data_IF_324858150058
#
_entry.id   IF_324858150058
#
_cell.length_a   1.000
_cell.length_b   1.000
_cell.length_c   1.000
_cell.angle_alpha   90.00
_cell.angle_beta   90.00
_cell.angle_gamma   90.00
#
_symmetry.space_group_name_H-M   'P 1'
#
loop_
_entity.id
_entity.type
_entity.pdbx_description
1 polymer ?
#
# COMPACT_ATOMS: atom_id res chain seq x y z
N UNK A 1 -61.53 -29.63 -14.78
CA UNK A 1 -60.38 -30.12 -13.29
C UNK A 1 -59.05 -30.27 -13.84
N UNK A 2 -57.81 -29.62 -13.35
CA UNK A 2 -56.72 -30.04 -13.70
C UNK A 2 -56.09 -28.30 -13.50
N UNK A 3 -55.40 -27.64 -12.79
CA UNK A 3 -54.44 -27.63 -12.02
C UNK A 3 -53.65 -26.83 -12.35
N UNK A 4 -53.83 -25.06 -12.63
CA UNK A 4 -52.63 -23.82 -12.60
C UNK A 4 -51.40 -24.49 -11.88
N UNK A 5 -50.17 -24.72 -12.39
CA UNK A 5 -49.01 -24.75 -11.58
C UNK A 5 -48.62 -23.62 -11.72
N UNK A 6 -48.76 -22.77 -10.55
CA UNK A 6 -48.13 -21.85 -9.95
C UNK A 6 -46.53 -21.59 -9.89
N UNK A 7 -46.46 -20.58 -11.18
CA UNK A 7 -44.71 -20.25 -11.67
C UNK A 7 -44.44 -19.55 -10.47
N UNK A 8 -43.22 -19.97 -9.83
CA UNK A 8 -42.96 -18.78 -8.66
C UNK A 8 -41.40 -19.12 -8.69
N UNK A 9 -40.96 -18.40 -9.72
CA UNK A 9 -39.21 -18.62 -9.53
C UNK A 9 -39.34 -17.59 -8.59
N UNK A 10 -38.85 -17.72 -7.92
CA UNK A 10 -37.78 -17.00 -6.91
C UNK A 10 -36.71 -16.68 -7.51
N UNK A 11 -37.07 -15.09 -8.10
CA UNK A 11 -35.69 -14.52 -8.66
C UNK A 11 -35.24 -13.66 -7.34
N UNK A 12 -34.15 -14.92 -7.00
CA UNK A 12 -33.16 -14.37 -5.59
C UNK A 12 -32.34 -13.34 -6.66
N UNK A 13 -32.95 -12.13 -6.34
CA UNK A 13 -31.76 -11.34 -6.82
C UNK A 13 -30.29 -11.16 -6.28
N UNK A 14 -29.63 -11.80 -6.72
CA UNK A 14 -27.98 -11.17 -6.13
C UNK A 14 -27.72 -10.22 -6.45
N UNK A 15 -28.05 -9.37 -5.08
CA UNK A 15 -27.72 -7.80 -5.03
C UNK A 15 -26.42 -8.13 -4.68
N UNK A 16 -25.12 -7.72 -5.92
CA UNK A 16 -23.52 -7.51 -5.76
C UNK A 16 -23.70 -6.27 -5.49
N UNK A 17 -23.81 -5.52 -3.95
CA UNK A 17 -23.55 -4.70 -3.50
C UNK A 17 -22.53 -4.18 -3.62
N UNK A 18 -22.84 -3.07 -4.65
CA UNK A 18 -21.12 -2.24 -5.44
C UNK A 18 -21.04 -1.22 -4.14
N UNK A 19 -19.85 -1.83 -3.51
CA UNK A 19 -19.35 -0.91 -2.16
C UNK A 19 -19.14 0.74 -2.82
N UNK A 20 -19.77 1.90 -2.67
CA UNK A 20 -19.13 2.63 -2.89
C UNK A 20 -17.92 3.00 -2.74
N UNK A 21 -17.40 4.10 -3.19
CA UNK A 21 -16.33 4.81 -2.75
C UNK A 21 -15.96 5.44 -1.31
N UNK A 22 -17.10 6.02 -1.25
CA UNK A 22 -17.26 6.49 0.34
C UNK A 22 -16.81 5.43 1.39
N UNK A 23 -17.83 4.22 1.14
CA UNK A 23 -17.88 3.16 2.04
C UNK A 23 -16.48 2.20 2.67
N UNK A 24 -15.52 2.16 1.10
CA UNK A 24 -14.46 1.94 0.95
C UNK A 24 -13.39 2.99 1.48
N UNK A 25 -13.28 4.41 1.39
CA UNK A 25 -12.73 5.66 2.35
C UNK A 25 -12.92 5.43 4.15
N UNK A 26 -14.10 4.79 4.38
CA UNK A 26 -14.62 4.82 5.76
C UNK A 26 -13.97 3.72 6.46
N UNK A 27 -13.75 1.99 5.93
CA UNK A 27 -13.11 1.10 6.29
C UNK A 27 -11.49 1.28 6.04
N UNK A 28 -11.17 1.68 4.97
CA UNK A 28 -9.77 1.88 5.31
C UNK A 28 -8.91 2.91 6.09
N UNK A 29 -9.57 4.27 6.64
CA UNK A 29 -9.16 4.90 7.47
C UNK A 29 -9.23 4.67 8.82
N UNK A 30 -10.33 3.76 9.10
CA UNK A 30 -10.34 2.90 10.57
C UNK A 30 -9.00 1.67 10.53
N UNK A 31 -8.90 1.06 9.25
CA UNK A 31 -7.28 0.45 9.53
C UNK A 31 -6.55 1.21 9.76
N UNK A 32 -6.12 2.40 9.11
CA UNK A 32 -5.14 3.24 9.17
C UNK A 32 -4.92 4.38 10.87
N UNK A 33 -6.55 4.23 11.05
CA UNK A 33 -6.55 4.88 12.76
C UNK A 33 -5.91 3.62 13.73
N UNK A 34 -6.20 2.37 13.42
CA UNK A 34 -6.00 1.48 14.17
C UNK A 34 -4.32 1.15 14.25
N UNK A 35 -4.13 0.92 12.91
CA UNK A 35 -2.21 1.25 12.71
C UNK A 35 -1.85 2.05 13.55
N UNK A 36 -1.99 3.35 13.92
CA UNK A 36 -1.08 4.50 14.82
C UNK A 36 -1.65 3.96 16.35
N UNK A 37 -2.79 3.25 16.38
CA UNK A 37 -3.46 3.44 18.27
C UNK A 37 -2.46 1.99 19.06
N UNK A 38 -2.53 1.00 17.43
CA UNK A 38 -1.73 -0.61 18.06
C UNK A 38 -0.18 -0.10 17.81
N UNK A 39 0.78 0.81 17.04
CA UNK A 39 1.68 1.12 17.07
C UNK A 39 2.59 0.33 15.79
N UNK A 40 1.29 -0.16 15.02
CA UNK A 40 2.17 -1.29 13.90
C UNK A 40 2.69 0.13 13.24
N UNK A 41 2.74 1.29 13.45
CA UNK A 41 3.42 2.49 12.59
C UNK A 41 3.68 2.86 13.92
N UNK A 42 4.94 3.29 14.16
CA UNK A 42 6.29 3.80 15.17
C UNK A 42 5.80 5.69 14.53
N UNK A 43 4.90 6.23 14.44
CA UNK A 43 4.86 7.84 14.26
C UNK A 43 5.49 8.75 15.04
N UNK A 44 5.77 8.41 16.96
CA UNK A 44 7.04 9.11 17.33
C UNK A 44 8.02 8.86 16.76
N UNK A 45 8.85 7.72 16.21
CA UNK A 45 10.10 7.51 16.33
C UNK A 45 10.39 8.08 14.45
N UNK A 46 9.47 8.26 13.60
CA UNK A 46 9.14 8.30 12.60
C UNK A 46 9.26 10.29 12.61
N UNK A 47 8.39 10.80 13.23
CA UNK A 47 8.47 12.31 14.04
C UNK A 47 10.05 12.84 14.09
N UNK A 48 10.39 11.92 15.21
CA UNK A 48 12.35 12.27 15.44
C UNK A 48 12.76 12.29 14.27
N UNK A 49 12.85 11.33 13.44
CA UNK A 49 13.94 10.94 11.80
C UNK A 49 13.60 12.52 11.44
N UNK A 50 12.36 12.82 11.12
CA UNK A 50 12.05 13.82 10.45
C UNK A 50 11.87 15.05 10.64
N UNK A 51 11.85 15.23 11.68
CA UNK A 51 12.64 16.36 12.49
C UNK A 51 13.79 17.30 11.68
N UNK A 52 13.64 18.52 11.20
CA UNK A 52 14.92 19.39 10.15
C UNK A 52 15.34 18.68 9.42
N UNK A 53 14.97 17.37 8.65
CA UNK A 53 15.43 16.71 7.74
C UNK A 53 15.35 17.69 6.21
N UNK A 54 16.18 17.04 5.47
CA UNK A 54 15.74 17.25 3.77
C UNK A 54 15.20 16.00 3.44
N UNK A 55 14.43 16.20 2.11
CA UNK A 55 13.74 15.09 1.44
C UNK A 55 15.18 14.35 1.02
N UNK A 56 15.02 12.97 1.36
CA UNK A 56 16.17 12.35 0.97
C UNK A 56 15.69 10.68 0.74
N UNK A 57 16.30 9.79 -0.12
CA UNK A 57 16.13 7.94 0.00
C UNK A 57 16.05 7.81 1.49
N UNK A 58 16.69 7.93 2.40
CA UNK A 58 16.55 7.17 3.72
C UNK A 58 15.02 7.68 4.28
N UNK A 59 14.18 9.00 3.69
CA UNK A 59 12.62 9.02 4.51
C UNK A 59 12.32 7.69 3.84
N UNK A 60 12.15 7.26 2.72
CA UNK A 60 11.36 6.15 2.49
C UNK A 60 12.16 5.19 3.36
N UNK A 61 13.52 4.54 3.43
CA UNK A 61 13.92 3.53 4.25
C UNK A 61 13.49 3.44 5.63
N UNK A 62 13.29 5.02 6.58
CA UNK A 62 12.66 5.35 7.57
C UNK A 62 10.96 5.02 7.45
N UNK A 63 10.32 5.27 6.58
CA UNK A 63 8.83 4.50 6.44
C UNK A 63 8.54 3.52 6.26
N UNK A 64 9.75 2.78 5.67
CA UNK A 64 9.48 1.05 5.63
C UNK A 64 9.96 0.48 6.99
N UNK A 65 11.13 1.16 7.44
CA UNK A 65 11.50 0.65 9.08
C UNK A 65 10.62 0.73 10.02
N UNK A 66 9.87 1.81 10.17
CA UNK A 66 9.16 2.49 11.18
C UNK A 66 7.51 1.23 11.15
N UNK A 67 7.49 1.13 9.67
CA UNK A 67 5.70 0.90 9.34
C UNK A 67 5.93 -1.33 9.40
N UNK A 68 5.70 -1.74 11.05
CA UNK A 68 5.48 -2.50 10.62
C UNK A 68 3.87 -3.51 9.99
N UNK A 69 4.19 -3.78 8.62
CA UNK A 69 3.38 -4.56 7.76
C UNK A 69 2.78 -5.54 8.11
N UNK A 70 3.46 -6.45 9.11
CA UNK A 70 2.73 -7.96 9.75
C UNK A 70 2.08 -7.37 10.77
N UNK A 71 2.26 -6.54 11.67
CA UNK A 71 1.07 -6.00 12.82
C UNK A 71 -0.37 -4.99 11.94
N UNK A 72 -0.11 -4.60 10.41
CA UNK A 72 -1.12 -3.98 10.08
C UNK A 72 -2.17 -5.23 9.12
N UNK A 73 -1.49 -6.37 8.92
CA UNK A 73 -1.80 -7.18 7.79
C UNK A 73 -2.51 -8.62 9.09
N UNK A 74 -1.79 -8.67 10.22
CA UNK A 74 -2.17 -9.69 11.02
C UNK A 74 -2.50 -9.79 12.36
N UNK A 75 -1.54 -8.95 13.58
CA UNK A 75 -1.41 -9.33 14.63
C UNK A 75 -1.98 -8.19 15.36
N UNK A 76 -2.34 -7.23 14.54
CA UNK A 76 -2.31 -5.69 15.40
C UNK A 76 -3.78 -5.24 14.81
N UNK A 77 -4.32 -4.92 13.79
CA UNK A 77 -5.21 -4.82 12.66
C UNK A 77 -6.00 -5.66 12.31
N UNK A 78 -5.85 -6.83 12.21
CA UNK A 78 -6.22 -7.75 11.39
C UNK A 78 -7.99 -7.55 10.84
N UNK A 79 -9.03 -7.23 11.51
CA UNK A 79 -10.55 -7.13 11.29
C UNK A 79 -10.54 -5.86 10.29
N UNK A 80 -9.75 -4.71 11.06
CA UNK A 80 -9.63 -3.37 10.00
C UNK A 80 -9.22 -4.03 8.61
N UNK A 81 -8.43 -4.71 8.73
CA UNK A 81 -7.76 -5.47 7.19
C UNK A 81 -8.45 -6.28 6.17
N UNK A 82 -9.35 -7.03 6.80
CA UNK A 82 -10.26 -7.45 6.10
C UNK A 82 -11.72 -7.01 5.88
N UNK A 83 -11.94 -5.48 6.45
CA UNK A 83 -13.38 -4.81 6.11
C UNK A 83 -12.28 -3.75 5.08
N UNK A 84 -10.68 -3.34 5.14
CA UNK A 84 -10.38 -2.52 4.23
C UNK A 84 -10.28 -3.12 2.94
N UNK A 85 -11.04 -3.19 1.79
CA UNK A 85 -11.22 -4.20 0.76
C UNK A 85 -9.41 -3.82 -0.38
N UNK A 86 -8.77 -3.04 0.03
CA UNK A 86 -7.38 -2.74 -0.28
C UNK A 86 -6.26 -3.40 0.18
N UNK A 87 -6.68 -3.19 1.46
CA UNK A 87 -5.60 -4.22 2.93
C UNK A 87 -5.65 -5.49 2.49
N UNK A 88 -7.10 -5.97 2.60
CA UNK A 88 -7.29 -7.40 2.14
C UNK A 88 -6.54 -8.24 0.90
N UNK A 89 -7.26 -6.92 -0.19
CA UNK A 89 -6.66 -7.26 -1.58
C UNK A 89 -4.72 -7.36 -1.43
N UNK A 90 -4.14 -6.79 -1.03
CA UNK A 90 -2.67 -6.52 -0.52
C UNK A 90 -2.11 -7.56 0.72
N UNK A 91 -2.71 -8.07 1.65
CA UNK A 91 -2.48 -9.29 1.81
C UNK A 91 -3.31 -10.16 1.50
N UNK A 92 -3.62 -11.04 0.91
CA UNK A 92 -4.07 -12.26 -0.16
C UNK A 92 -2.98 -12.19 -1.36
N UNK A 93 -2.98 -11.26 -1.98
CA UNK A 93 -1.88 -10.98 -2.92
C UNK A 93 0.22 -11.41 -2.49
N UNK A 94 0.15 -10.93 -0.86
CA UNK A 94 0.84 -11.44 -0.23
C UNK A 94 1.47 -12.64 -0.08
N UNK A 95 0.09 -13.20 0.49
CA UNK A 95 -0.02 -14.53 0.49
C UNK A 95 0.27 -15.95 -0.55
N UNK A 96 -0.26 -15.27 -2.18
CA UNK A 96 0.03 -15.89 -3.00
C UNK A 96 1.22 -15.74 -3.52
N UNK A 97 1.94 -14.69 -3.33
CA UNK A 97 3.32 -14.78 -3.63
C UNK A 97 4.46 -15.26 -2.72
N UNK A 98 3.58 -15.65 -1.81
CA UNK A 98 4.34 -16.63 -0.69
C UNK A 98 4.19 -18.32 -1.11
N UNK A 99 3.06 -18.52 -1.84
CA UNK A 99 2.86 -19.84 -1.87
C UNK A 99 3.62 -19.55 -3.74
N UNK A 100 3.82 -19.21 -4.10
CA UNK A 100 4.43 -18.75 -5.88
C UNK A 100 3.48 -18.86 -6.65
N UNK A 101 2.17 -18.54 -6.03
CA UNK A 101 1.24 -18.41 -7.19
C UNK A 101 0.75 -16.88 -7.63
N UNK A 102 0.52 -16.91 -9.10
CA UNK A 102 0.47 -15.57 -9.40
C UNK A 102 -1.39 -15.28 -8.91
N UNK A 103 -1.28 -13.96 -8.38
CA UNK A 103 -2.67 -13.50 -7.89
C UNK A 103 -3.55 -12.50 -8.29
N UNK A 104 -2.95 -12.11 -9.52
CA UNK A 104 -3.67 -10.86 -10.90
C UNK A 104 -2.68 -10.69 -11.59
N UNK A 105 -3.89 -10.11 -12.55
CA UNK A 105 -3.25 -9.89 -13.71
C UNK A 105 -2.83 -8.27 -13.78
N UNK A 106 -3.19 -7.31 -12.27
CA UNK A 106 -3.46 -6.25 -12.41
C UNK A 106 -2.23 -5.26 -12.31
N UNK A 107 -0.88 -5.95 -11.93
CA UNK A 107 0.20 -5.62 -11.87
C UNK A 107 1.20 -6.29 -12.33
N UNK A 108 1.51 -6.92 -13.11
CA UNK A 108 2.14 -8.14 -13.75
C UNK A 108 3.99 -7.78 -13.39
N UNK A 109 4.60 -6.74 -13.75
CA UNK A 109 5.64 -6.38 -13.24
C UNK A 109 6.23 -5.93 -11.85
N UNK A 110 5.21 -5.96 -11.14
CA UNK A 110 5.37 -6.07 -9.51
C UNK A 110 5.05 -7.63 -9.06
N UNK A 111 4.14 -8.29 -9.60
CA UNK A 111 3.91 -9.41 -9.53
C UNK A 111 5.20 -10.58 -9.97
N UNK A 112 5.67 -10.26 -11.44
CA UNK A 112 6.68 -11.10 -11.14
C UNK A 112 8.52 -10.61 -10.83
N UNK A 113 8.05 -9.24 -10.64
CA UNK A 113 9.50 -9.04 -9.57
C UNK A 113 9.47 -10.00 -7.96
N UNK A 114 8.13 -10.19 -7.48
CA UNK A 114 8.13 -10.83 -6.35
C UNK A 114 7.76 -12.27 -6.39
N UNK A 115 7.64 -12.86 -7.18
CA UNK A 115 7.58 -14.20 -7.61
C UNK A 115 9.40 -14.79 -7.59
N UNK A 116 10.23 -13.73 -8.49
CA UNK A 116 11.40 -13.94 -8.76
C UNK A 116 12.65 -13.71 -7.07
N UNK A 117 11.92 -12.42 -6.63
CA UNK A 117 12.44 -12.65 -5.02
C UNK A 117 12.37 -13.96 -4.34
N UNK A 118 11.14 -14.12 -4.28
CA UNK A 118 10.52 -16.08 -3.85
C UNK A 118 11.74 -17.21 -4.04
N UNK A 119 11.79 -17.15 -5.29
CA UNK A 119 12.28 -18.47 -5.73
C UNK A 119 13.82 -18.02 -5.89
N UNK A 120 14.41 -17.03 -5.69
CA UNK A 120 15.79 -16.53 -5.87
C UNK A 120 16.06 -16.65 -4.48
N UNK A 121 15.64 -16.34 -3.24
CA UNK A 121 16.04 -16.07 -2.30
C UNK A 121 15.74 -17.32 -0.93
N UNK A 122 16.19 -19.08 -1.77
CA UNK A 122 15.72 -20.10 -1.04
C UNK A 122 15.10 -19.90 -0.12
N UNK A 123 13.46 -19.45 0.24
CA UNK A 123 13.05 -19.21 1.25
C UNK A 123 13.02 -18.33 2.88
N UNK A 124 14.81 -17.71 2.00
CA UNK A 124 14.85 -17.11 3.35
C UNK A 124 13.95 -15.85 3.55
N UNK A 125 13.31 -15.81 4.98
CA UNK A 125 12.45 -14.23 4.74
C UNK A 125 13.03 -13.36 4.99
N UNK A 126 14.59 -13.19 5.23
CA UNK A 126 14.31 -11.72 5.41
C UNK A 126 15.23 -11.49 3.90
N UNK A 127 15.52 -11.81 3.22
CA UNK A 127 16.23 -11.68 1.95
C UNK A 127 14.69 -11.60 0.84
N UNK A 128 13.44 -12.49 0.78
CA UNK A 128 12.17 -11.79 0.52
C UNK A 128 11.74 -10.82 1.19
N UNK A 129 11.81 -10.25 2.36
CA UNK A 129 11.57 -9.13 2.69
C UNK A 129 12.23 -8.23 2.17
N UNK A 130 13.46 -8.19 2.23
CA UNK A 130 14.30 -7.05 1.37
C UNK A 130 14.11 -7.01 -0.06
N UNK A 131 14.38 -8.36 -0.92
CA UNK A 131 13.87 -7.98 -2.64
C UNK A 131 12.23 -7.17 -2.44
N UNK A 132 11.20 -7.11 -1.90
CA UNK A 132 9.90 -7.06 -2.01
C UNK A 132 9.92 -5.84 -1.44
N UNK A 133 11.04 -5.03 -0.24
CA UNK A 133 11.05 -3.92 -0.46
C UNK A 133 11.48 -2.90 -0.99
N UNK A 134 12.59 -3.00 -1.30
CA UNK A 134 13.70 -2.46 -1.84
C UNK A 134 13.60 -2.59 -3.34
N UNK A 135 13.30 -3.85 -4.10
CA UNK A 135 13.56 -4.00 -5.01
C UNK A 135 12.33 -4.04 -6.18
N UNK A 136 11.10 -4.47 -5.59
CA UNK A 136 10.31 -5.03 -6.22
C UNK A 136 9.07 -3.79 -6.08
N UNK A 137 9.30 -2.68 -5.19
CA UNK A 137 8.61 -1.44 -4.73
C UNK A 137 8.31 -0.36 -5.60
N UNK A 138 9.52 -0.51 -6.17
CA UNK A 138 9.88 0.11 -7.88
C UNK A 138 9.01 0.70 -8.52
N UNK A 139 7.85 -0.88 -8.50
CA UNK A 139 7.24 -0.86 -9.89
C UNK A 139 5.86 -0.51 -9.50
N UNK A 140 5.37 -0.05 -8.07
CA UNK A 140 4.28 0.45 -7.68
C UNK A 140 4.22 2.46 -8.06
N UNK A 141 5.70 2.39 -8.39
CA UNK A 141 5.91 4.14 -8.59
C UNK A 141 6.48 4.43 -10.11
N UNK A 142 6.84 3.55 -10.60
CA UNK A 142 7.12 3.21 -12.03
C UNK A 142 6.16 3.85 -13.41
N UNK A 143 4.45 3.75 -12.96
CA UNK A 143 3.88 4.15 -13.72
C UNK A 143 2.83 2.22 -13.93
N UNK A 144 3.52 1.64 -13.27
CA UNK A 144 3.26 0.00 -14.09
C UNK A 144 1.94 -0.19 -13.31
N UNK A 145 1.76 -0.25 -12.08
CA UNK A 145 0.85 0.08 -11.06
C UNK A 145 0.26 0.70 -10.53
N UNK A 146 -0.65 1.60 -10.97
CA UNK A 146 -1.60 2.93 -10.48
C UNK A 146 -2.49 2.43 -9.20
N UNK A 147 -2.71 1.31 -8.70
CA UNK A 147 -3.57 1.17 -7.84
C UNK A 147 -2.63 0.77 -6.44
N UNK A 148 -0.84 -0.12 -6.84
CA UNK A 148 -0.51 0.19 -5.91
C UNK A 148 -0.11 1.89 -5.25
N UNK A 149 0.50 2.40 -6.40
CA UNK A 149 0.78 3.54 -6.07
C UNK A 149 -0.04 4.39 -5.33
N UNK A 150 -1.82 4.25 -5.47
CA UNK A 150 -2.57 4.93 -4.80
C UNK A 150 -2.75 4.20 -3.65
N UNK A 151 -2.72 3.58 -3.69
CA UNK A 151 -2.83 2.78 -1.93
C UNK A 151 -1.77 3.37 -1.12
N UNK A 152 -0.80 3.27 -1.76
CA UNK A 152 0.63 3.62 -0.51
C UNK A 152 1.08 4.84 -0.31
N UNK A 153 0.54 6.07 -1.40
CA UNK A 153 0.13 7.56 -0.88
C UNK A 153 -0.67 7.54 -0.11
N UNK A 154 -2.41 7.16 -0.30
CA UNK A 154 -3.15 7.13 0.96
C UNK A 154 -2.92 6.63 2.35
N UNK A 155 -1.93 5.33 2.48
CA UNK A 155 -1.07 5.05 3.85
C UNK A 155 -0.28 5.99 3.79
N UNK A 156 0.55 7.07 3.35
CA UNK A 156 1.41 7.95 3.48
C UNK A 156 0.51 9.22 4.14
N UNK A 157 -0.16 9.43 3.30
CA UNK A 157 -0.84 10.37 3.62
C UNK A 157 -1.73 11.08 4.72
N UNK A 158 -2.34 9.60 5.08
CA UNK A 158 -2.61 9.61 6.79
C UNK A 158 -1.86 9.46 7.98
N UNK A 159 -0.76 8.90 7.40
CA UNK A 159 0.68 8.97 8.50
C UNK A 159 1.19 10.66 8.76
N UNK A 160 1.37 11.37 7.34
CA UNK A 160 2.08 12.63 7.67
C UNK A 160 0.58 13.58 8.15
N UNK A 161 -0.59 13.40 7.75
CA UNK A 161 -1.37 13.98 8.42
C UNK A 161 -1.52 13.58 10.20
N UNK A 162 -1.45 12.83 10.64
CA UNK A 162 -1.71 12.18 12.25
C UNK A 162 -0.18 12.75 12.61
N UNK A 163 1.02 12.47 11.97
CA UNK A 163 2.30 12.69 12.66
C UNK A 163 2.49 14.31 12.11
N UNK A 164 1.93 14.99 11.70
CA UNK A 164 2.00 16.40 11.28
C UNK A 164 3.62 16.98 10.74
N UNK A 165 4.13 15.33 9.51
CA UNK A 165 5.15 15.64 9.04
C UNK A 165 5.72 16.71 8.57
N UNK A 166 4.40 17.31 7.61
CA UNK A 166 4.90 18.68 7.03
C UNK A 166 5.39 19.99 7.49
N UNK A 167 5.07 19.82 8.81
CA UNK A 167 5.96 21.11 9.89
C UNK A 167 7.45 20.56 10.41
N UNK A 168 8.12 19.07 10.12
CA UNK A 168 9.11 18.68 10.60
C UNK A 168 9.97 18.86 9.36
N UNK A 169 9.52 18.23 8.62
CA UNK A 169 10.42 18.40 7.36
C UNK A 169 11.16 20.09 6.42
N UNK A 170 12.40 19.71 6.74
CA UNK A 170 12.76 21.37 6.52
C UNK A 170 12.88 22.09 5.21
N UNK A 171 11.80 23.48 5.29
CA UNK A 171 11.68 23.99 3.82
C UNK A 171 10.04 23.23 2.81
N UNK A 172 10.09 22.29 3.30
CA UNK A 172 8.66 21.60 2.79
C UNK A 172 7.31 22.42 3.22
N UNK A 173 6.70 23.20 2.02
CA UNK A 173 5.50 23.58 2.12
C UNK A 173 3.88 22.89 1.53
N UNK A 174 4.25 21.97 0.64
CA UNK A 174 3.54 21.25 -0.15
C UNK A 174 2.82 20.32 1.10
N UNK A 175 1.62 20.12 0.28
CA UNK A 175 0.58 18.77 1.08
C UNK A 175 1.49 17.96 0.58
N UNK A 176 1.37 16.38 1.81
CA UNK A 176 2.00 15.24 2.06
C UNK A 176 1.67 14.12 0.63
N UNK A 177 0.96 14.55 -0.20
CA UNK A 177 1.27 13.63 -1.39
C UNK A 177 2.20 13.87 -2.05
N UNK A 178 2.45 15.20 -2.32
CA UNK A 178 4.01 15.93 -2.99
C UNK A 178 5.06 15.24 -1.95
N UNK A 179 5.03 15.52 -0.82
CA UNK A 179 6.15 14.83 0.10
C UNK A 179 6.39 13.97 -0.51
N UNK A 180 5.19 12.82 -0.38
CA UNK A 180 5.49 11.32 -0.36
C UNK A 180 6.68 11.04 -1.66
N UNK A 181 5.65 11.83 -2.98
CA UNK A 181 6.05 12.16 -4.53
C UNK A 181 8.07 12.51 -4.20
N UNK A 182 8.02 13.44 -3.70
CA UNK A 182 9.53 13.86 -4.22
C UNK A 182 10.58 12.62 -3.03
N UNK A 183 9.54 12.01 -2.19
CA UNK A 183 10.68 10.66 -0.95
C UNK A 183 10.81 9.63 -1.79
N UNK A 184 10.04 9.25 -2.90
CA UNK A 184 9.61 8.13 -3.92
C UNK A 184 10.81 8.38 -4.57
N UNK A 185 10.67 9.83 -5.12
CA UNK A 185 11.62 10.21 -6.29
C UNK A 185 13.32 9.76 -5.72
N UNK A 186 13.25 10.36 -4.69
CA UNK A 186 14.51 10.79 -4.22
C UNK A 186 14.87 9.34 -3.88
N UNK A 187 14.29 7.78 -3.54
CA UNK A 187 14.79 6.65 -3.61
C UNK A 187 15.41 6.17 -4.73
N UNK A 188 14.18 6.41 -5.56
CA UNK A 188 14.64 5.85 -6.84
C UNK A 188 15.09 6.07 -7.78
N UNK A 189 15.22 7.37 -8.13
CA UNK A 189 16.30 8.29 -8.52
C UNK A 189 16.84 7.83 -10.25
N UNK A 190 17.99 6.57 -9.40
CA UNK A 190 18.89 6.12 -10.61
C UNK A 190 17.95 4.83 -11.20
N UNK A 191 17.01 4.78 -10.98
CA UNK A 191 15.92 3.88 -11.83
C UNK A 191 14.82 4.74 -12.55
N UNK A 192 14.43 5.92 -12.14
CA UNK A 192 13.41 6.60 -13.05
C UNK A 192 14.86 7.48 -13.87
N UNK A 193 15.68 7.62 -13.77
CA UNK A 193 16.96 8.34 -14.82
C UNK A 193 16.80 7.16 -15.65
N UNK A 194 17.16 5.78 -15.54
CA UNK A 194 17.07 5.20 -16.78
C UNK A 194 15.99 4.67 -17.54
N UNK A 195 14.85 5.17 -17.05
CA UNK A 195 13.47 5.00 -17.68
C UNK A 195 13.19 6.25 -18.71
N UNK A 196 13.62 7.24 -18.46
CA UNK A 196 13.52 8.55 -19.00
C UNK A 196 12.54 9.04 -18.53
N UNK A 197 11.81 8.63 -17.52
CA UNK A 197 10.55 9.08 -16.65
C UNK A 197 11.31 10.33 -16.12
N UNK A 198 10.65 11.63 -16.45
CA UNK A 198 10.98 13.22 -15.89
C UNK A 198 10.23 13.10 -14.61
N UNK A 199 10.97 13.66 -13.79
CA UNK A 199 10.20 14.22 -12.83
C UNK A 199 9.46 15.21 -13.10
N UNK A 200 7.96 14.97 -12.98
CA UNK A 200 6.47 15.54 -12.97
C UNK A 200 7.08 16.73 -12.37
N UNK A 201 7.28 18.03 -12.66
CA UNK A 201 6.84 19.16 -11.76
C UNK A 201 5.28 19.47 -12.31
N UNK A 202 5.14 19.87 -10.76
CA UNK A 202 3.56 20.44 -10.35
C UNK A 202 2.83 20.89 -11.07
N UNK A 203 1.80 20.20 -10.48
CA UNK A 203 0.82 21.27 -11.50
C UNK A 203 -0.57 21.16 -9.79
#
# INVERSE_FOLDING_TARGET
MAQITTVLICAAFLVATTMTASAINKQCRELLQCSIQKKCVNLPALKKYLDNQTISSKMYDAIDKYTDYGCIFTTGCQDECNDCPLCLTSKLQIVDILSGEKSSNECPALMDCALKCVAESNQDIFEINKCLRVDCAFHCFDGSCPKCSGFITRVFNQMCAAGNFRHLVRNFTGPCYEMFREIVHSKFADRFAKLDIPKKSGA
#
